data_IF_582745158806
#
_entry.id   IF_582745158806
#
_cell.length_a   1.000
_cell.length_b   1.000
_cell.length_c   1.000
_cell.angle_alpha   90.00
_cell.angle_beta   90.00
_cell.angle_gamma   90.00
#
_symmetry.space_group_name_H-M   'P 1'
#
loop_
_entity.id
_entity.type
_entity.pdbx_description
1 polymer ?
#
# COMPACT_ATOMS: atom_id res chain seq x y z
N UNK A 1 9.95 17.73 -15.77
CA UNK A 1 8.54 17.84 -15.24
C UNK A 1 7.12 16.77 -14.62
N UNK A 2 7.28 15.54 -15.44
CA UNK A 2 6.71 14.55 -15.40
C UNK A 2 6.62 14.07 -13.53
N UNK A 3 7.69 13.73 -13.53
CA UNK A 3 7.52 13.34 -12.03
C UNK A 3 6.48 14.21 -10.97
N UNK A 4 7.04 15.46 -10.84
CA UNK A 4 6.48 16.34 -9.77
C UNK A 4 4.74 16.49 -10.13
N UNK A 5 4.44 16.49 -11.06
CA UNK A 5 3.11 16.24 -11.74
C UNK A 5 2.28 14.75 -11.01
N UNK A 6 2.94 13.34 -11.09
CA UNK A 6 2.31 12.34 -10.45
C UNK A 6 2.67 12.63 -9.04
N UNK A 7 3.87 13.46 -8.36
CA UNK A 7 3.47 13.48 -7.01
C UNK A 7 2.08 14.70 -6.27
N UNK A 8 1.94 15.40 -6.97
CA UNK A 8 0.73 16.04 -7.13
C UNK A 8 -0.70 15.83 -7.45
N UNK A 9 -0.72 14.70 -8.27
CA UNK A 9 -1.41 13.67 -8.31
C UNK A 9 -2.18 12.72 -7.39
N UNK A 10 -1.03 12.60 -7.13
CA UNK A 10 -1.40 11.22 -6.05
C UNK A 10 -1.35 11.60 -4.42
N UNK A 11 -1.11 12.88 -3.98
CA UNK A 11 -1.34 13.53 -3.05
C UNK A 11 -2.56 14.15 -2.87
N UNK A 12 -3.07 14.62 -4.11
CA UNK A 12 -4.14 15.72 -3.84
C UNK A 12 -5.53 14.27 -3.77
N UNK A 13 -5.28 13.17 -4.42
CA UNK A 13 -6.41 11.99 -4.83
C UNK A 13 -6.36 11.26 -3.08
N UNK A 14 -5.18 10.84 -2.99
CA UNK A 14 -4.87 10.55 -1.82
C UNK A 14 -5.86 11.08 -0.56
N UNK A 15 -4.99 12.46 -0.33
CA UNK A 15 -5.76 13.44 0.49
C UNK A 15 -7.52 13.47 0.17
N UNK A 16 -7.86 13.60 -0.93
CA UNK A 16 -9.37 13.75 -0.86
C UNK A 16 -9.56 12.81 -0.36
N UNK A 17 -9.71 11.44 -0.81
CA UNK A 17 -10.39 10.37 -0.46
C UNK A 17 -9.73 10.09 1.48
N UNK A 18 -9.01 10.87 2.13
CA UNK A 18 -8.27 11.00 3.69
C UNK A 18 -9.41 11.62 4.35
N UNK A 19 -10.03 12.89 3.48
CA UNK A 19 -11.08 14.17 3.83
C UNK A 19 -12.39 13.17 3.73
N UNK A 20 -12.60 12.76 3.06
CA UNK A 20 -14.32 11.68 2.26
C UNK A 20 -14.14 10.97 3.79
N UNK A 21 -13.01 9.79 4.15
CA UNK A 21 -12.89 9.03 4.75
C UNK A 21 -13.65 9.79 6.54
N UNK A 22 -12.58 11.06 6.66
CA UNK A 22 -12.78 11.25 7.96
C UNK A 22 -14.16 12.09 8.43
N UNK A 23 -15.00 12.41 6.92
CA UNK A 23 -15.90 12.96 7.12
C UNK A 23 -17.05 11.55 7.29
N UNK A 24 -16.82 10.69 6.94
CA UNK A 24 -17.55 9.14 7.32
C UNK A 24 -17.58 8.77 8.22
N UNK A 25 -16.74 8.93 9.18
CA UNK A 25 -15.96 8.62 10.51
C UNK A 25 -17.08 9.46 11.19
N UNK A 26 -16.88 10.91 10.87
CA UNK A 26 -17.75 11.95 11.61
C UNK A 26 -18.94 11.63 11.52
N UNK A 27 -19.85 11.37 10.58
CA UNK A 27 -21.14 10.60 10.12
C UNK A 27 -21.34 9.60 11.51
N UNK A 28 -20.57 8.47 11.28
CA UNK A 28 -20.76 7.43 11.69
C UNK A 28 -20.91 7.16 13.50
N UNK A 29 -20.39 8.55 13.88
CA UNK A 29 -19.83 8.42 15.57
C UNK A 29 -21.40 9.50 16.05
N UNK A 30 -21.60 10.10 14.71
CA UNK A 30 -23.03 10.52 14.79
C UNK A 30 -24.27 10.29 15.35
N UNK A 31 -24.23 9.31 14.17
CA UNK A 31 -25.16 8.08 13.67
C UNK A 31 -25.48 7.00 15.26
N UNK A 32 -24.13 6.92 15.67
CA UNK A 32 -24.26 5.91 16.61
C UNK A 32 -24.53 6.60 18.11
N UNK A 33 -24.54 7.99 18.15
CA UNK A 33 -24.79 9.18 19.42
C UNK A 33 -26.45 9.09 18.99
N UNK A 34 -26.71 8.95 18.03
CA UNK A 34 -28.04 9.09 17.49
C UNK A 34 -28.94 7.85 17.62
N UNK A 35 -28.42 6.39 17.17
CA UNK A 35 -29.10 5.47 17.40
C UNK A 35 -29.27 4.92 19.08
N UNK A 36 -28.19 5.48 19.68
CA UNK A 36 -28.34 5.30 21.49
C UNK A 36 -28.95 6.03 21.87
N UNK A 37 -29.36 7.00 21.67
CA UNK A 37 -30.49 8.12 22.24
C UNK A 37 -31.86 7.62 22.08
N UNK A 38 -32.04 7.08 20.66
CA UNK A 38 -33.39 6.59 20.30
C UNK A 38 -33.58 5.09 20.74
N UNK A 39 -33.01 4.57 21.10
CA UNK A 39 -32.85 3.43 21.85
C UNK A 39 -33.30 3.21 23.37
N UNK A 40 -33.61 4.51 23.96
CA UNK A 40 -34.18 4.71 24.85
C UNK A 40 -35.72 5.19 25.23
N UNK A 41 -35.87 5.44 24.09
CA UNK A 41 -36.99 5.38 23.62
C UNK A 41 -38.45 3.95 23.13
N UNK A 42 -39.01 3.65 23.29
CA UNK A 42 -39.19 1.99 23.00
C UNK A 42 -40.55 2.26 21.97
N UNK A 43 -40.79 3.48 21.46
CA UNK A 43 -41.81 3.37 20.57
C UNK A 43 -40.94 3.67 18.61
N UNK A 44 -40.33 3.69 18.77
CA UNK A 44 -39.45 3.81 17.70
C UNK A 44 -38.41 3.11 16.86
N UNK A 45 -39.05 1.34 17.12
CA UNK A 45 -38.23 0.56 16.69
C UNK A 45 -37.62 0.52 15.33
N UNK A 46 -39.04 1.34 14.16
CA UNK A 46 -38.84 0.84 12.47
C UNK A 46 -37.56 1.90 12.19
N UNK A 47 -37.67 3.15 13.04
CA UNK A 47 -36.44 4.19 12.64
C UNK A 47 -35.23 3.60 13.22
N UNK A 48 -34.86 3.30 14.48
CA UNK A 48 -33.50 2.12 14.64
C UNK A 48 -33.13 1.53 13.68
N UNK A 49 -34.02 0.84 13.14
CA UNK A 49 -34.31 -0.19 12.28
C UNK A 49 -33.30 0.31 10.99
N UNK A 50 -34.26 1.32 10.44
CA UNK A 50 -33.43 2.23 9.59
C UNK A 50 -32.14 2.93 9.29
N UNK A 51 -31.78 3.90 10.51
CA UNK A 51 -30.67 4.13 11.13
C UNK A 51 -29.54 3.31 11.35
N UNK A 52 -29.92 1.99 11.42
CA UNK A 52 -28.81 0.66 11.77
C UNK A 52 -28.40 0.26 10.51
N UNK A 53 -29.62 0.29 9.15
CA UNK A 53 -28.71 0.08 8.07
C UNK A 53 -27.72 0.95 7.55
N UNK A 54 -28.36 2.08 7.58
CA UNK A 54 -27.55 3.42 7.57
C UNK A 54 -25.76 3.59 7.78
N UNK A 55 -26.05 2.73 9.46
CA UNK A 55 -24.51 2.47 10.21
C UNK A 55 -23.87 1.40 9.60
N UNK A 56 -24.34 0.12 8.93
CA UNK A 56 -23.60 -0.85 8.09
C UNK A 56 -23.38 0.20 7.11
N UNK A 57 -24.38 0.86 6.27
CA UNK A 57 -23.83 1.44 4.81
C UNK A 57 -22.50 2.13 5.04
N UNK A 58 -22.51 3.16 6.06
CA UNK A 58 -21.18 4.06 6.07
C UNK A 58 -20.15 3.09 6.65
N UNK A 59 -20.14 2.02 7.13
CA UNK A 59 -19.00 1.15 7.33
C UNK A 59 -18.64 0.45 6.13
N UNK A 60 -19.43 0.35 5.62
CA UNK A 60 -19.20 -0.36 3.96
C UNK A 60 -18.64 1.05 3.22
N UNK A 61 -18.89 1.76 3.25
CA UNK A 61 -18.41 3.35 2.63
C UNK A 61 -17.09 3.52 2.86
N UNK A 62 -16.73 3.25 3.99
CA UNK A 62 -15.38 4.01 4.79
C UNK A 62 -14.63 2.58 4.48
N UNK A 63 -14.38 1.53 4.38
CA UNK A 63 -13.75 -0.02 4.11
C UNK A 63 -13.60 0.49 2.15
N UNK A 64 -14.71 0.71 1.47
CA UNK A 64 -14.23 0.56 -0.04
C UNK A 64 -13.75 1.77 -0.09
N UNK A 65 -13.29 3.19 0.62
CA UNK A 65 -12.90 4.28 0.72
C UNK A 65 -11.51 3.84 1.09
N UNK A 66 -10.71 3.07 2.31
CA UNK A 66 -9.84 2.39 2.22
C UNK A 66 -9.03 1.99 0.84
N UNK A 67 -9.76 0.93 0.66
CA UNK A 67 -9.71 0.20 -0.60
C UNK A 67 -8.98 0.88 -1.97
N UNK A 68 -10.11 1.62 -2.06
CA UNK A 68 -9.71 2.38 -3.08
C UNK A 68 -8.42 3.33 -3.22
N UNK A 69 -7.93 3.75 -1.38
CA UNK A 69 -7.08 4.68 -1.45
C UNK A 69 -5.69 3.71 -1.78
N UNK A 70 -5.65 2.42 -1.32
CA UNK A 70 -4.91 1.59 -1.73
C UNK A 70 -4.59 1.30 -3.13
N UNK A 71 -5.79 1.27 -4.06
CA UNK A 71 -5.28 1.17 -5.24
C UNK A 71 -4.69 2.42 -6.05
N UNK A 72 -5.40 3.63 -5.63
CA UNK A 72 -4.68 4.94 -6.49
C UNK A 72 -3.35 5.02 -5.34
N UNK A 73 -2.64 4.35 -4.74
CA UNK A 73 -1.44 3.80 -4.56
C UNK A 73 -0.87 3.15 -5.15
N UNK A 74 -1.25 1.91 -4.94
CA UNK A 74 -0.41 1.35 -6.32
C UNK A 74 -0.46 1.55 -7.45
N UNK A 75 -1.88 2.31 -8.44
CA UNK A 75 -1.46 2.83 -9.39
C UNK A 75 -0.56 3.47 -9.68
N UNK A 76 -0.53 4.47 -8.62
CA UNK A 76 1.02 5.85 -8.57
C UNK A 76 2.57 5.31 -8.41
N UNK A 77 2.59 3.90 -7.59
CA UNK A 77 4.09 3.49 -7.62
C UNK A 77 3.70 2.54 -9.34
N UNK A 78 3.24 1.82 -9.42
CA UNK A 78 3.07 1.82 -10.51
C UNK A 78 3.64 2.93 -11.81
N UNK A 79 2.94 3.99 -11.50
CA UNK A 79 3.40 5.35 -12.63
C UNK A 79 4.62 5.37 -12.02
N UNK A 80 5.21 6.02 -11.42
CA UNK A 80 6.93 6.36 -10.27
C UNK A 80 7.36 5.03 -11.32
N UNK A 81 7.37 3.55 -11.11
CA UNK A 81 8.20 3.10 -11.93
C UNK A 81 8.28 2.97 -13.48
N UNK A 82 7.06 3.41 -14.14
CA UNK A 82 7.28 4.02 -15.27
C UNK A 82 7.82 5.30 -15.54
N UNK A 83 7.55 6.35 -14.65
CA UNK A 83 8.14 7.38 -14.98
C UNK A 83 10.08 7.41 -15.05
N UNK A 84 10.40 6.33 -13.89
CA UNK A 84 11.45 5.71 -14.30
C UNK A 84 12.42 5.24 -15.01
N UNK A 85 11.32 4.49 -15.88
CA UNK A 85 11.57 3.72 -16.96
C UNK A 85 11.63 4.28 -18.51
N UNK A 86 11.03 5.52 -18.35
CA UNK A 86 11.18 6.41 -19.40
C UNK A 86 13.02 7.17 -19.40
N UNK A 87 12.93 7.68 -18.30
CA UNK A 87 14.03 8.62 -17.87
C UNK A 87 15.36 7.76 -18.36
N UNK A 88 15.15 6.29 -17.52
CA UNK A 88 16.26 5.11 -18.17
C UNK A 88 15.76 5.11 -19.71
N UNK A 89 15.02 4.83 -19.90
CA UNK A 89 15.08 4.78 -21.92
C UNK A 89 15.75 6.36 -22.54
N UNK A 90 15.32 7.59 -22.01
CA UNK A 90 15.79 8.89 -22.32
C UNK A 90 17.30 8.71 -22.34
N UNK A 91 18.29 8.12 -20.97
CA UNK A 91 19.44 8.10 -20.55
C UNK A 91 20.11 6.82 -21.64
N UNK A 92 19.55 5.96 -21.95
CA UNK A 92 19.88 4.89 -23.06
C UNK A 92 20.05 5.49 -24.22
N UNK A 93 18.78 6.47 -24.53
CA UNK A 93 19.07 7.15 -26.33
C UNK A 93 20.54 7.96 -25.76
N UNK A 94 21.26 8.34 -24.44
CA UNK A 94 21.85 9.54 -24.83
C UNK A 94 23.35 9.04 -24.97
N UNK A 95 23.40 7.57 -24.22
CA UNK A 95 24.35 6.88 -23.97
C UNK A 95 24.46 6.00 -25.68
N UNK A 96 23.52 5.66 -25.96
CA UNK A 96 23.82 5.10 -27.09
C UNK A 96 23.54 6.30 -28.26
N UNK A 97 23.56 7.23 -28.45
CA UNK A 97 24.05 8.43 -28.78
C UNK A 97 26.08 8.67 -28.71
N UNK A 98 25.85 8.58 -27.95
CA UNK A 98 27.60 9.01 -27.38
C UNK A 98 28.49 7.22 -27.43
N UNK A 99 27.53 6.04 -27.80
CA UNK A 99 28.46 5.11 -28.21
C UNK A 99 28.27 5.12 -29.37
N UNK A 100 27.33 5.50 -30.42
CA UNK A 100 27.32 6.03 -32.01
C UNK A 100 28.23 6.49 -32.12
N UNK A 101 28.56 7.91 -31.47
CA UNK A 101 30.03 8.67 -31.96
C UNK A 101 30.81 8.29 -31.66
N UNK A 102 31.01 7.50 -30.42
CA UNK A 102 32.05 7.23 -29.90
C UNK A 102 32.88 5.49 -31.23
N UNK A 103 31.78 4.93 -31.44
CA UNK A 103 32.14 4.24 -32.35
C UNK A 103 32.74 4.43 -33.87
N UNK A 104 32.41 5.77 -34.21
CA UNK A 104 32.76 6.40 -35.46
C UNK A 104 34.35 7.15 -35.25
N UNK A 105 34.81 6.82 -33.74
CA UNK A 105 36.00 7.74 -33.71
C UNK A 105 36.93 6.61 -33.12
N UNK A 106 36.50 5.66 -32.57
CA UNK A 106 36.87 4.79 -31.73
C UNK A 106 38.11 3.73 -32.75
N UNK A 107 39.31 3.86 -32.41
CA UNK A 107 39.88 2.61 -33.46
C UNK A 107 40.08 1.70 -32.62
N UNK A 108 39.64 -0.10 -33.35
CA UNK A 108 38.98 -1.08 -32.85
C UNK A 108 40.38 -2.15 -32.18
N UNK A 109 41.41 -1.09 -32.74
CA UNK A 109 43.02 -1.88 -31.95
C UNK A 109 42.96 -1.74 -30.46
N UNK A 110 42.86 -0.41 -30.61
CA UNK A 110 43.15 0.33 -28.79
C UNK A 110 41.87 -0.90 -28.12
N UNK A 111 40.77 -0.89 -28.19
CA UNK A 111 40.08 -0.89 -27.37
C UNK A 111 40.08 -2.57 -27.49
N UNK A 112 40.47 -3.33 -27.75
CA UNK A 112 41.38 -4.89 -27.99
C UNK A 112 41.93 -5.01 -26.58
N UNK A 113 43.08 -4.14 -26.61
CA UNK A 113 44.23 -4.39 -25.87
C UNK A 113 43.86 -3.74 -24.56
N UNK A 114 42.51 -2.86 -24.00
CA UNK A 114 42.27 -1.99 -23.07
C UNK A 114 40.94 -3.50 -22.12
N UNK A 115 40.32 -4.16 -23.37
CA UNK A 115 39.62 -5.16 -22.70
C UNK A 115 40.79 -6.27 -21.93
N UNK A 116 41.73 -6.88 -22.90
CA UNK A 116 42.50 -7.42 -21.90
C UNK A 116 43.40 -7.54 -20.68
N UNK A 117 43.30 -5.88 -20.85
CA UNK A 117 44.17 -5.27 -19.58
C UNK A 117 42.72 -5.45 -18.40
N UNK A 118 41.57 -4.69 -18.48
CA UNK A 118 40.33 -4.99 -17.92
C UNK A 118 39.98 -6.13 -17.59
N UNK A 119 40.38 -7.47 -18.41
CA UNK A 119 39.97 -9.23 -17.93
C UNK A 119 40.98 -9.08 -16.77
N UNK A 120 41.89 -8.91 -17.06
CA UNK A 120 43.40 -8.85 -16.30
C UNK A 120 42.77 -8.48 -14.47
N UNK A 121 42.68 -7.41 -14.62
CA UNK A 121 42.90 -6.53 -13.23
C UNK A 121 41.17 -7.12 -12.71
N UNK A 122 39.98 -7.34 -13.17
CA UNK A 122 38.80 -7.68 -12.66
C UNK A 122 38.99 -8.88 -12.73
N UNK A 123 39.76 -10.19 -12.71
CA UNK A 123 39.86 -11.34 -12.51
C UNK A 123 40.90 -11.07 -11.33
N UNK A 124 41.94 -9.99 -10.96
CA UNK A 124 42.75 -9.94 -10.02
C UNK A 124 41.75 -9.68 -8.95
N UNK A 125 40.88 -8.36 -9.04
CA UNK A 125 39.88 -7.85 -8.03
C UNK A 125 38.56 -9.03 -7.25
N UNK A 126 37.95 -9.55 -8.20
CA UNK A 126 37.01 -11.01 -7.79
C UNK A 126 37.76 -11.86 -6.91
N UNK A 127 39.37 -12.30 -6.87
CA UNK A 127 39.85 -12.79 -6.37
C UNK A 127 40.44 -12.29 -4.99
N UNK A 128 39.84 -10.98 -5.00
CA UNK A 128 39.99 -10.17 -4.04
C UNK A 128 39.19 -9.76 -3.16
N UNK A 129 37.72 -10.12 -4.03
CA UNK A 129 36.51 -10.28 -3.28
C UNK A 129 36.36 -11.47 -3.08
N UNK A 130 36.47 -12.49 -3.09
CA UNK A 130 36.24 -13.90 -3.02
C UNK A 130 36.50 -14.31 -1.38
N UNK A 131 38.20 -13.78 -1.37
CA UNK A 131 38.89 -13.52 0.46
C UNK A 131 38.06 -12.81 1.01
N UNK A 132 37.60 -11.94 1.10
CA UNK A 132 36.97 -11.10 1.97
C UNK A 132 35.89 -11.20 1.95
N UNK A 133 34.77 -11.72 1.02
CA UNK A 133 33.50 -12.40 1.61
C UNK A 133 34.14 -13.76 2.07
N UNK A 134 34.78 -14.47 2.25
CA UNK A 134 34.38 -15.89 2.63
C UNK A 134 35.22 -15.32 4.33
N UNK A 135 36.06 -14.62 4.58
CA UNK A 135 36.84 -13.94 5.67
C UNK A 135 35.34 -12.93 6.26
N UNK A 136 34.78 -12.39 5.79
CA UNK A 136 33.32 -11.72 6.68
C UNK A 136 32.24 -12.72 6.48
N UNK A 137 31.63 -13.81 5.81
CA UNK A 137 30.78 -14.87 6.24
C UNK A 137 31.29 -15.69 7.44
N UNK A 138 32.54 -16.15 7.59
CA UNK A 138 33.10 -16.40 8.84
C UNK A 138 32.96 -15.48 10.06
N UNK A 139 32.19 -14.17 9.87
CA UNK A 139 32.28 -13.86 10.98
C UNK A 139 31.06 -13.31 11.27
N UNK A 140 30.15 -12.88 10.27
CA UNK A 140 28.78 -12.97 10.66
C UNK A 140 27.38 -13.94 10.23
N UNK A 141 27.73 -15.38 10.39
CA UNK A 141 26.96 -16.31 10.02
C UNK A 141 26.27 -17.31 11.72
N UNK A 142 26.63 -16.41 12.66
CA UNK A 142 26.01 -16.80 13.64
C UNK A 142 24.62 -16.14 14.16
N UNK A 143 24.20 -15.37 14.02
CA UNK A 143 23.30 -14.32 14.61
C UNK A 143 22.19 -13.65 13.32
N UNK A 144 20.44 -14.01 13.98
CA UNK A 144 19.80 -13.10 13.40
C UNK A 144 18.19 -14.02 13.04
N UNK A 145 17.68 -14.76 14.34
CA UNK A 145 16.32 -14.96 14.36
C UNK A 145 15.21 -14.66 13.13
N UNK A 146 14.54 -15.25 12.07
CA UNK A 146 13.53 -14.98 11.06
C UNK A 146 12.06 -15.53 11.43
N UNK A 147 11.86 -15.80 13.14
CA UNK A 147 10.51 -16.71 13.47
C UNK A 147 9.60 -15.28 14.12
N UNK A 148 10.21 -14.48 14.49
CA UNK A 148 9.60 -13.33 15.78
C UNK A 148 8.90 -12.30 15.07
N UNK A 149 8.84 -12.33 13.48
CA UNK A 149 7.96 -10.78 13.21
C UNK A 149 6.87 -11.60 12.25
N UNK A 150 6.47 -13.14 12.05
CA UNK A 150 5.64 -13.66 11.74
C UNK A 150 4.23 -13.67 13.09
N UNK A 151 4.74 -14.16 13.81
CA UNK A 151 3.62 -14.05 14.46
C UNK A 151 2.85 -12.88 15.20
N UNK A 152 3.25 -11.63 15.07
CA UNK A 152 2.78 -10.43 15.68
C UNK A 152 2.22 -9.81 14.32
N UNK A 153 1.80 -10.32 13.04
CA UNK A 153 0.85 -9.67 11.91
C UNK A 153 -0.13 -10.36 11.98
N UNK A 154 -0.12 -11.87 12.39
CA UNK A 154 -1.64 -12.56 12.57
C UNK A 154 -2.54 -12.03 13.59
N UNK A 155 -1.71 -12.00 14.55
CA UNK A 155 -2.32 -11.61 15.76
C UNK A 155 -3.47 -9.68 15.92
N UNK A 156 -2.90 -9.05 15.26
CA UNK A 156 -3.48 -8.22 14.78
C UNK A 156 -4.90 -7.79 13.73
N UNK A 157 -4.74 -9.14 12.66
CA UNK A 157 -5.56 -9.12 11.90
C UNK A 157 -7.03 -9.69 12.16
N UNK A 158 -6.63 -10.42 13.35
CA UNK A 158 -8.53 -11.30 13.70
C UNK A 158 -9.29 -10.87 14.74
N UNK A 159 -8.58 -9.93 15.56
CA UNK A 159 -9.31 -9.47 16.59
C UNK A 159 -10.33 -8.66 16.20
N UNK A 160 -10.21 -7.73 15.84
CA UNK A 160 -10.67 -6.42 15.64
C UNK A 160 -11.62 -6.16 14.48
N UNK A 161 -11.83 -7.05 13.35
CA UNK A 161 -13.00 -7.24 12.58
C UNK A 161 -13.75 -8.13 12.90
N UNK A 162 -13.44 -8.95 13.87
CA UNK A 162 -14.72 -10.18 14.12
C UNK A 162 -15.80 -9.80 14.84
N UNK A 163 -15.24 -8.77 15.93
CA UNK A 163 -16.20 -8.30 16.77
C UNK A 163 -16.97 -7.68 16.80
N UNK A 164 -16.85 -6.51 15.99
CA UNK A 164 -17.99 -5.29 15.72
C UNK A 164 -18.98 -6.03 14.58
N UNK A 165 -18.46 -6.95 13.61
CA UNK A 165 -19.55 -7.79 12.87
C UNK A 165 -20.66 -8.42 13.22
N UNK A 166 -20.96 -8.98 14.32
CA UNK A 166 -21.37 -10.06 14.92
C UNK A 166 -22.79 -9.21 16.01
N UNK A 167 -22.15 -7.93 16.05
CA UNK A 167 -23.37 -6.99 17.25
C UNK A 167 -24.20 -6.95 15.75
N UNK A 168 -24.00 -5.76 14.39
CA UNK A 168 -24.63 -5.29 14.04
C UNK A 168 -25.54 -6.38 13.21
N UNK A 169 -25.12 -7.16 13.09
CA UNK A 169 -25.69 -8.90 12.00
C UNK A 169 -26.69 -9.45 13.02
N UNK A 170 -26.72 -9.54 14.72
CA UNK A 170 -27.91 -9.68 15.02
C UNK A 170 -28.87 -9.29 15.08
N UNK A 171 -28.57 -8.04 15.62
CA UNK A 171 -29.74 -6.64 15.34
C UNK A 171 -30.86 -6.03 14.06
N UNK A 172 -30.11 -7.04 12.91
CA UNK A 172 -30.72 -6.86 11.92
C UNK A 172 -31.24 -7.98 11.33
N UNK A 173 -31.30 -9.17 11.78
CA UNK A 173 -31.98 -10.16 11.62
C UNK A 173 -33.03 -10.40 12.92
N UNK A 174 -33.38 -9.22 13.90
CA UNK A 174 -34.45 -9.63 14.99
C UNK A 174 -35.63 -9.18 14.28
N UNK A 175 -36.61 -10.07 14.18
CA UNK A 175 -37.81 -9.58 13.17
C UNK A 175 -38.90 -8.67 14.49
N UNK A 176 -39.20 -7.54 13.56
CA UNK A 176 -40.42 -6.82 13.51
C UNK A 176 -41.40 -7.20 14.54
N UNK A 177 -41.73 -7.28 15.73
CA UNK A 177 -42.54 -7.99 16.25
C UNK A 177 -43.72 -6.22 15.67
N UNK A 178 -45.07 -6.92 15.93
CA UNK A 178 -45.88 -5.77 15.75
C UNK A 178 -46.61 -4.80 17.21
N UNK A 179 -46.36 -3.63 16.78
CA UNK A 179 -46.71 -2.57 18.03
C UNK A 179 -48.46 -3.43 18.84
N UNK A 180 -48.28 -3.27 19.88
CA UNK A 180 -49.19 -2.98 21.22
C UNK A 180 -51.12 -4.11 20.55
N UNK A 181 -50.89 -4.75 21.47
CA UNK A 181 -52.33 -4.46 21.86
C UNK A 181 -52.61 -5.43 23.22
N UNK A 182 -53.35 -4.13 24.07
CA UNK A 182 -54.02 -4.24 25.55
C UNK A 182 -54.41 -5.33 25.86
N UNK A 183 -53.83 -6.02 26.27
CA UNK A 183 -55.25 -6.20 27.85
C UNK A 183 -54.35 -6.25 29.39
#
# INVERSE_FOLDING_TARGET
MTGKMTELFDELAGREMDRDRMQLEREEHKLEAEIRRMTKDPKNNDTIKIMAKQLVNIRKQKSRALNAKTKVSGVSAQAHTMAANVKMADAMKTAAGAMGQMNKQMNPQAMAQTMQEFSRQNMKMRMTEEMINDTLDDILGESGDEEEEQSIVNHVVHDDITRTMKFCTRYISAPVGPPNLRQ
#
